data_IF_896607520247
#
_entry.id   IF_896607520247
#
_cell.length_a   1.000
_cell.length_b   1.000
_cell.length_c   1.000
_cell.angle_alpha   90.00
_cell.angle_beta   90.00
_cell.angle_gamma   90.00
#
_symmetry.space_group_name_H-M   'P 1'
#
loop_
_entity.id
_entity.type
_entity.pdbx_description
1 polymer ?
#
# COMPACT_ATOMS: atom_id res chain seq x y z
N UNK A 1 3.27 16.45 -12.85
CA UNK A 1 4.42 16.23 -12.24
C UNK A 1 4.82 14.84 -12.13
N UNK A 2 5.60 15.02 -11.88
CA UNK A 2 6.53 13.36 -11.98
C UNK A 2 6.19 12.03 -10.98
N UNK A 3 6.21 10.80 -11.05
CA UNK A 3 5.25 10.24 -10.56
C UNK A 3 6.89 9.80 -9.81
N UNK A 4 6.96 9.88 -8.37
CA UNK A 4 7.82 9.43 -7.47
C UNK A 4 7.71 8.02 -6.89
N UNK A 5 8.93 7.63 -7.36
CA UNK A 5 8.99 5.98 -7.32
C UNK A 5 10.05 6.19 -6.19
N UNK A 6 9.42 5.28 -5.01
CA UNK A 6 10.05 4.47 -4.08
C UNK A 6 11.21 3.71 -4.81
N UNK A 7 11.84 3.14 -4.27
CA UNK A 7 13.20 2.18 -4.29
C UNK A 7 13.57 1.43 -3.24
N UNK A 8 13.72 0.26 -3.43
CA UNK A 8 13.67 -0.57 -1.46
C UNK A 8 14.18 -2.02 -2.55
N UNK A 9 15.18 -2.85 -1.51
CA UNK A 9 15.54 -4.42 -2.05
C UNK A 9 14.09 -4.89 -1.42
N UNK A 10 14.16 -6.35 -1.97
CA UNK A 10 13.51 -7.19 -1.62
C UNK A 10 13.59 -7.48 0.07
N UNK A 11 14.39 -7.80 0.29
CA UNK A 11 15.23 -7.73 1.93
C UNK A 11 14.87 -6.81 2.85
N UNK A 12 14.35 -5.51 2.25
CA UNK A 12 13.99 -4.22 3.19
C UNK A 12 12.41 -4.30 3.00
N UNK A 13 12.11 -4.71 2.26
CA UNK A 13 10.65 -5.11 2.18
C UNK A 13 9.75 -6.00 2.85
N UNK A 14 10.49 -7.01 3.00
CA UNK A 14 9.98 -8.31 3.78
C UNK A 14 10.44 -7.70 5.23
N UNK A 15 11.43 -7.34 5.55
CA UNK A 15 11.53 -6.48 7.11
C UNK A 15 10.73 -5.51 7.27
N UNK A 16 9.99 -5.19 6.65
CA UNK A 16 9.13 -3.67 6.91
C UNK A 16 7.81 -4.76 7.00
N UNK A 17 7.19 -5.53 6.12
CA UNK A 17 6.27 -6.13 6.30
C UNK A 17 6.16 -7.09 7.87
N UNK A 18 7.20 -7.65 8.31
CA UNK A 18 7.22 -8.63 9.54
C UNK A 18 7.24 -7.59 10.83
N UNK A 19 7.86 -6.26 10.48
CA UNK A 19 6.95 -5.40 11.74
C UNK A 19 5.95 -4.97 11.54
N UNK A 20 4.98 -5.00 10.47
CA UNK A 20 3.86 -5.05 10.18
C UNK A 20 2.92 -5.86 10.64
N UNK A 21 3.51 -7.18 10.80
CA UNK A 21 2.71 -8.28 11.29
C UNK A 21 2.31 -7.76 13.07
N UNK A 22 3.17 -7.17 13.53
CA UNK A 22 3.18 -7.23 14.91
C UNK A 22 1.87 -6.16 15.34
N UNK A 23 1.21 -5.16 14.39
CA UNK A 23 1.00 -4.22 14.87
C UNK A 23 -1.05 -4.48 14.91
N UNK A 24 -1.23 -5.73 14.37
CA UNK A 24 -2.45 -6.11 14.41
C UNK A 24 -3.66 -4.91 14.08
N UNK A 25 -4.01 -4.19 13.52
CA UNK A 25 -4.55 -2.91 13.00
C UNK A 25 -5.57 -3.55 12.41
N UNK A 26 -6.49 -3.07 12.21
CA UNK A 26 -7.62 -3.45 12.23
C UNK A 26 -8.06 -2.12 10.86
N UNK A 27 -8.18 -3.12 9.57
CA UNK A 27 -7.62 -2.54 8.12
C UNK A 27 -9.29 -2.25 7.20
N UNK A 28 -9.24 -1.29 6.49
CA UNK A 28 -10.43 -1.21 5.33
C UNK A 28 -9.62 -0.72 4.15
N UNK A 29 -10.17 -1.08 3.25
CA UNK A 29 -9.49 -0.21 2.05
C UNK A 29 -10.17 1.02 2.10
N UNK A 30 -8.88 1.70 1.22
CA UNK A 30 -9.02 3.00 0.96
C UNK A 30 -10.06 3.56 0.47
N UNK A 31 -10.92 4.42 0.34
CA UNK A 31 -11.91 5.18 -0.35
C UNK A 31 -10.97 6.40 -1.60
N UNK A 32 -11.24 6.79 -2.45
CA UNK A 32 -10.77 7.55 -2.98
C UNK A 32 -10.18 8.84 -2.90
N UNK A 33 -10.87 9.68 -1.31
CA UNK A 33 -10.18 10.33 -1.25
C UNK A 33 -9.45 10.21 -0.16
N UNK A 34 -9.58 8.88 0.12
CA UNK A 34 -8.02 8.05 0.67
C UNK A 34 -7.09 8.35 -0.31
N UNK A 35 -6.99 7.78 -0.98
CA UNK A 35 -6.16 7.79 -2.43
C UNK A 35 -4.86 9.22 -2.61
N UNK A 36 -5.66 10.24 -2.66
CA UNK A 36 -5.58 11.84 -2.55
C UNK A 36 -4.41 11.92 -1.62
N UNK A 37 -4.82 11.36 -0.13
CA UNK A 37 -4.01 11.69 0.74
C UNK A 37 -2.47 10.54 0.81
N UNK A 38 -2.68 9.51 0.40
CA UNK A 38 -1.56 8.31 -0.20
C UNK A 38 -0.44 9.18 -1.08
N UNK A 39 -1.26 9.88 -2.30
CA UNK A 39 -0.34 10.62 -3.25
C UNK A 39 0.35 11.77 -2.88
N UNK A 40 -0.76 12.66 -1.46
CA UNK A 40 0.61 13.65 -1.07
C UNK A 40 1.86 13.51 -0.45
N UNK A 41 2.42 12.28 -0.07
CA UNK A 41 3.13 12.01 0.21
C UNK A 41 3.49 10.32 0.69
N UNK A 42 3.97 10.29 -1.23
CA UNK A 42 3.92 8.51 -1.52
C UNK A 42 5.31 7.96 -0.65
N UNK A 43 6.57 8.63 0.14
CA UNK A 43 7.52 8.01 0.38
C UNK A 43 6.88 7.67 2.17
N UNK A 44 6.17 8.69 2.68
CA UNK A 44 5.49 8.32 4.10
C UNK A 44 4.08 7.30 4.04
N UNK A 45 3.59 7.26 2.81
CA UNK A 45 1.97 6.47 3.01
C UNK A 45 2.61 5.05 2.18
N UNK A 46 3.56 4.70 1.14
CA UNK A 46 3.54 3.78 0.24
C UNK A 46 4.21 2.72 1.64
N UNK A 47 4.67 2.66 2.39
CA UNK A 47 4.41 1.30 3.62
C UNK A 47 3.07 0.74 4.22
N UNK A 48 2.37 2.04 4.20
CA UNK A 48 1.21 1.93 4.77
C UNK A 48 -0.33 1.20 4.00
N UNK A 49 0.85 1.49 2.44
CA UNK A 49 -0.19 0.74 1.43
C UNK A 49 0.15 -0.44 1.45
N UNK A 50 1.27 -0.90 1.25
CA UNK A 50 1.95 -2.04 1.22
C UNK A 50 1.45 -3.46 2.52
N UNK A 51 1.14 -2.44 3.55
CA UNK A 51 1.05 -3.16 4.75
C UNK A 51 -1.05 -3.30 4.54
N UNK A 52 -1.68 -2.70 4.08
CA UNK A 52 -2.88 -2.97 3.72
C UNK A 52 -3.15 -4.19 2.15
N UNK A 53 -2.21 -3.89 1.65
CA UNK A 53 -2.47 -5.06 0.52
C UNK A 53 -1.85 -6.43 1.06
N UNK A 54 -0.86 -6.34 1.83
CA UNK A 54 -0.77 -7.73 2.36
C UNK A 54 -1.38 -8.66 3.49
N UNK A 55 -2.42 -7.46 4.76
CA UNK A 55 -2.39 -7.86 5.95
C UNK A 55 -4.41 -7.58 5.97
N UNK A 56 -4.70 -6.42 4.60
CA UNK A 56 -6.20 -6.34 4.27
C UNK A 56 -7.15 -7.34 4.67
N UNK A 57 -8.44 -7.56 5.26
CA UNK A 57 -9.47 -7.79 5.44
C UNK A 57 -9.73 -8.44 3.60
N UNK A 58 -10.24 -9.66 3.27
CA UNK A 58 -10.95 -10.05 2.37
C UNK A 58 -12.24 -9.28 1.97
N UNK A 59 -12.45 -8.72 1.22
CA UNK A 59 -13.14 -7.78 0.06
C UNK A 59 -14.31 -8.21 0.02
N UNK A 60 -15.72 -7.50 0.91
CA UNK A 60 -16.71 -8.16 1.46
C UNK A 60 -17.51 -7.80 0.30
N UNK A 61 -17.74 -6.73 -0.73
CA UNK A 61 -18.03 -6.50 -2.20
C UNK A 61 -17.69 -5.87 -2.93
N UNK A 62 -18.18 -5.62 -4.34
CA UNK A 62 -17.62 -5.36 -5.74
C UNK A 62 -17.05 -4.14 -4.89
N UNK A 63 -17.67 -2.88 -4.42
CA UNK A 63 -16.63 -1.57 -4.06
C UNK A 63 -15.34 -2.17 -3.54
N UNK A 64 -15.45 -2.70 -2.34
CA UNK A 64 -14.05 -2.60 -1.66
C UNK A 64 -12.97 -3.58 -2.62
N UNK A 65 -13.47 -4.63 -3.58
CA UNK A 65 -12.75 -5.13 -4.89
C UNK A 65 -12.17 -4.22 -5.27
N UNK A 66 -12.92 -2.93 -5.74
CA UNK A 66 -12.53 -2.34 -6.87
C UNK A 66 -11.17 -0.97 -6.25
N UNK A 67 -11.59 -0.83 -4.48
CA UNK A 67 -11.13 0.02 -3.86
C UNK A 67 -9.43 -0.72 -3.56
N UNK A 68 -9.38 -1.78 -3.63
CA UNK A 68 -8.38 -2.91 -3.67
C UNK A 68 -7.44 -2.85 -5.17
N UNK A 69 -8.25 -2.76 -5.54
CA UNK A 69 -7.49 -2.56 -7.13
C UNK A 69 -6.64 -1.23 -7.19
N UNK A 70 -7.42 -0.31 -6.99
CA UNK A 70 -6.96 0.97 -7.09
C UNK A 70 -5.67 0.78 -6.21
N UNK A 71 -5.73 0.70 -4.82
CA UNK A 71 -4.82 0.71 -4.10
C UNK A 71 -3.20 -0.20 -4.77
N UNK A 72 -3.44 -1.06 -5.16
CA UNK A 72 -2.96 -2.02 -5.81
C UNK A 72 -1.97 -1.27 -7.14
N UNK A 73 -2.72 -0.72 -8.04
CA UNK A 73 -2.46 0.41 -8.86
C UNK A 73 -0.86 1.12 -8.76
N UNK A 74 -1.77 1.95 -7.22
CA UNK A 74 -1.08 2.99 -6.79
C UNK A 74 0.71 2.31 -6.42
N UNK A 75 0.57 1.15 -5.55
CA UNK A 75 1.61 0.27 -5.25
C UNK A 75 2.54 0.38 -6.37
N UNK A 76 2.12 -0.18 -7.62
CA UNK A 76 2.67 -0.52 -8.50
C UNK A 76 3.48 0.81 -9.37
N UNK A 77 2.87 1.62 -9.26
CA UNK A 77 3.27 2.48 -9.97
C UNK A 77 4.34 3.67 -9.41
N UNK A 78 4.27 2.97 -7.74
CA UNK A 78 5.36 3.99 -7.04
C UNK A 78 5.91 3.14 -6.24
N UNK A 79 6.04 1.86 -6.21
CA UNK A 79 6.95 0.64 -5.67
C UNK A 79 8.01 0.09 -6.47
N UNK A 80 9.48 0.28 -6.65
CA UNK A 80 10.24 -0.18 -7.27
C UNK A 80 10.93 -1.11 -6.40
N UNK A 81 11.31 -2.75 -6.40
CA UNK A 81 12.02 -3.54 -6.02
C UNK A 81 13.34 -3.89 -6.63
N UNK A 82 14.22 -3.62 -6.17
CA UNK A 82 15.69 -3.38 -7.07
C UNK A 82 16.79 -5.07 -6.27
N UNK A 83 17.16 -5.57 -6.47
CA UNK A 83 18.75 -6.55 -6.50
C UNK A 83 17.76 -7.77 -6.91
#
# INVERSE_FOLDING_TARGET
>A
MGNKIVTMTFDEYDRMMEEFQKLHLKTRWPALDDMEILESDIQRFLPYACYLDGYGETPRNKDEEYRKRTLRLFIQEHLELVD
#
